data_IF_383381696038
#
_entry.id   IF_383381696038
#
_cell.length_a   1.000
_cell.length_b   1.000
_cell.length_c   1.000
_cell.angle_alpha   90.00
_cell.angle_beta   90.00
_cell.angle_gamma   90.00
#
_symmetry.space_group_name_H-M   'P 1'
#
loop_
_entity.id
_entity.type
_entity.pdbx_description
1 polymer ?
#
# COMPACT_ATOMS: atom_id res chain seq x y z
N UNK A 1 -37.44 18.21 -13.83
CA UNK A 1 -36.92 19.09 -13.73
C UNK A 1 -36.58 20.15 -12.29
N UNK A 2 -34.86 20.31 -12.54
CA UNK A 2 -34.15 20.91 -11.74
C UNK A 2 -33.02 19.61 -11.38
N UNK A 3 -32.25 19.82 -12.31
CA UNK A 3 -30.36 19.60 -11.82
C UNK A 3 -30.19 21.04 -12.24
N UNK A 4 -30.15 21.68 -11.16
CA UNK A 4 -29.17 23.40 -11.44
C UNK A 4 -28.07 22.78 -11.54
N UNK A 5 -27.74 24.17 -12.63
CA UNK A 5 -26.20 23.80 -13.48
C UNK A 5 -25.04 24.09 -12.40
N UNK A 6 -25.60 24.96 -10.80
CA UNK A 6 -24.79 24.99 -9.93
C UNK A 6 -23.76 23.45 -9.14
N UNK A 7 -23.68 22.70 -9.57
CA UNK A 7 -23.36 21.54 -8.58
C UNK A 7 -21.76 21.02 -9.38
N UNK A 8 -21.17 22.06 -10.24
CA UNK A 8 -19.97 21.22 -10.80
C UNK A 8 -19.00 22.21 -10.28
N UNK A 9 -17.79 21.95 -9.08
CA UNK A 9 -16.64 22.34 -8.71
C UNK A 9 -15.75 22.68 -9.88
N UNK A 10 -15.17 23.76 -10.84
CA UNK A 10 -13.93 23.27 -11.33
C UNK A 10 -13.35 22.49 -11.16
N UNK A 11 -13.00 21.49 -11.59
CA UNK A 11 -11.61 20.57 -11.18
C UNK A 11 -10.48 20.76 -11.68
N UNK A 12 -9.59 20.96 -11.05
CA UNK A 12 -8.10 21.13 -11.47
C UNK A 12 -7.86 19.90 -12.17
N UNK A 13 -6.44 19.81 -12.95
CA UNK A 13 -6.42 18.73 -14.05
C UNK A 13 -5.31 17.56 -13.60
N UNK A 14 -5.23 17.01 -12.12
CA UNK A 14 -4.17 16.02 -11.61
C UNK A 14 -5.09 15.14 -10.88
N UNK A 15 -6.16 14.95 -10.86
CA UNK A 15 -6.78 13.71 -10.08
C UNK A 15 -6.22 12.30 -10.47
N UNK A 16 -5.77 11.16 -9.91
CA UNK A 16 -5.38 10.18 -10.29
C UNK A 16 -6.40 9.67 -9.67
N UNK A 17 -6.27 7.99 -10.38
CA UNK A 17 -7.50 7.24 -10.66
C UNK A 17 -8.12 6.66 -9.43
N UNK A 18 -7.68 6.77 -8.40
CA UNK A 18 -8.25 6.42 -6.80
C UNK A 18 -9.16 7.63 -5.78
N UNK A 19 -9.45 8.92 -6.80
CA UNK A 19 -9.92 9.80 -6.31
C UNK A 19 -11.53 9.99 -7.51
N UNK A 20 -11.83 9.34 -8.15
CA UNK A 20 -12.71 9.35 -8.87
C UNK A 20 -14.13 9.53 -8.15
N UNK A 21 -15.09 10.49 -8.17
CA UNK A 21 -16.34 10.50 -7.40
C UNK A 21 -17.16 9.83 -8.68
N UNK A 22 -17.73 8.40 -8.22
CA UNK A 22 -18.91 8.27 -8.98
C UNK A 22 -20.25 8.08 -9.24
N UNK A 23 -21.14 7.85 -9.68
CA UNK A 23 -22.60 8.26 -9.59
C UNK A 23 -23.03 6.43 -10.09
N UNK A 24 -23.89 6.07 -8.90
CA UNK A 24 -24.64 4.52 -8.94
C UNK A 24 -26.00 5.51 -9.70
N UNK A 25 -26.52 4.48 -11.01
CA UNK A 25 -27.47 4.32 -11.26
C UNK A 25 -28.05 3.48 -11.12
N UNK A 26 -29.32 3.65 -10.63
CA UNK A 26 -30.52 2.52 -9.74
C UNK A 26 -31.39 2.27 -10.77
N UNK A 27 -31.82 1.16 -11.49
CA UNK A 27 -33.10 0.87 -12.24
C UNK A 27 -34.15 -0.57 -11.70
N UNK A 28 -35.12 0.05 -11.51
CA UNK A 28 -36.10 -1.19 -10.98
C UNK A 28 -36.39 -1.74 -12.25
N UNK A 29 -35.98 -3.01 -12.26
CA UNK A 29 -36.27 -4.42 -13.16
C UNK A 29 -36.54 -5.83 -12.56
N UNK A 30 -37.84 -5.92 -12.66
CA UNK A 30 -38.72 -7.11 -12.36
C UNK A 30 -37.81 -8.53 -13.49
N UNK A 31 -37.68 -7.84 -14.64
CA UNK A 31 -37.44 -9.24 -15.71
C UNK A 31 -36.04 -9.03 -15.97
N UNK A 32 -35.29 -10.63 -15.28
CA UNK A 32 -34.08 -10.99 -15.43
C UNK A 32 -33.28 -10.68 -16.41
N UNK A 33 -34.43 -11.16 -18.18
CA UNK A 33 -33.78 -11.06 -19.33
C UNK A 33 -33.31 -9.23 -19.38
N UNK A 34 -34.52 -9.01 -19.52
CA UNK A 34 -34.15 -7.43 -19.50
C UNK A 34 -33.42 -6.84 -18.43
N UNK A 35 -32.60 -7.11 -17.53
CA UNK A 35 -31.82 -6.77 -16.78
C UNK A 35 -30.33 -7.29 -17.16
N UNK A 36 -30.58 -7.99 -18.24
CA UNK A 36 -29.25 -8.38 -19.17
C UNK A 36 -29.20 -7.94 -20.17
N UNK A 37 -30.12 -7.83 -20.95
CA UNK A 37 -30.36 -6.78 -22.11
C UNK A 37 -29.83 -5.27 -21.80
N UNK A 38 -30.33 -4.72 -20.75
CA UNK A 38 -30.42 -3.52 -20.37
C UNK A 38 -29.00 -3.44 -20.11
N UNK A 39 -27.61 -4.35 -19.26
CA UNK A 39 -26.60 -4.62 -18.78
C UNK A 39 -25.46 -4.05 -20.08
N UNK A 40 -25.76 -5.15 -21.00
CA UNK A 40 -25.15 -5.13 -22.47
C UNK A 40 -25.57 -3.78 -23.00
N UNK A 41 -26.72 -3.05 -23.24
CA UNK A 41 -26.70 -1.53 -23.57
C UNK A 41 -26.01 -0.57 -22.95
N UNK A 42 -26.38 -0.45 -21.73
CA UNK A 42 -25.53 0.02 -20.45
C UNK A 42 -23.88 0.29 -20.73
N UNK A 43 -23.20 -1.06 -20.96
CA UNK A 43 -21.90 -0.92 -21.26
C UNK A 43 -20.99 -0.40 -22.37
N UNK A 44 -22.38 -0.63 -23.54
CA UNK A 44 -21.85 0.48 -24.78
C UNK A 44 -21.73 2.03 -24.10
N UNK A 45 -22.56 2.81 -22.95
CA UNK A 45 -21.99 3.98 -22.75
C UNK A 45 -20.95 3.95 -21.66
N UNK A 46 -20.49 5.11 -21.06
CA UNK A 46 -18.82 5.27 -20.68
C UNK A 46 -19.49 4.40 -18.73
N UNK A 47 -20.52 3.29 -18.45
CA UNK A 47 -20.47 3.05 -17.21
C UNK A 47 -19.15 1.48 -17.12
N UNK A 48 -18.70 1.29 -15.90
CA UNK A 48 -17.73 0.59 -15.89
C UNK A 48 -18.28 -0.69 -15.46
N UNK A 49 -18.76 -0.55 -14.46
CA UNK A 49 -19.39 -2.04 -13.58
C UNK A 49 -20.72 -2.11 -13.25
N UNK A 50 -21.41 -3.33 -13.10
CA UNK A 50 -22.75 -3.40 -12.98
C UNK A 50 -22.98 -4.69 -11.94
N UNK A 51 -23.77 -4.38 -11.30
CA UNK A 51 -24.34 -5.19 -10.13
C UNK A 51 -26.00 -5.41 -10.22
N UNK A 52 -26.76 -6.83 -9.71
CA UNK A 52 -28.08 -6.72 -9.54
C UNK A 52 -28.39 -7.15 -8.27
N UNK A 53 -28.92 -6.88 -7.84
CA UNK A 53 -29.63 -6.66 -6.42
C UNK A 53 -30.75 -6.78 -6.30
N UNK A 54 -31.31 -7.91 -6.36
CA UNK A 54 -32.88 -8.06 -6.10
C UNK A 54 -33.35 -8.07 -7.62
N UNK A 55 -34.32 -6.75 -7.18
CA UNK A 55 -34.99 -6.31 -8.51
C UNK A 55 -34.72 -4.54 -9.26
N UNK A 56 -33.30 -4.60 -8.34
CA UNK A 56 -32.64 -3.73 -8.88
C UNK A 56 -31.38 -3.77 -9.66
N UNK A 57 -31.15 -2.92 -10.95
CA UNK A 57 -30.22 -2.98 -12.05
C UNK A 57 -28.96 -1.88 -11.38
N UNK A 58 -28.01 -1.85 -11.32
CA UNK A 58 -27.07 -0.57 -10.68
C UNK A 58 -25.61 -0.56 -11.37
N UNK A 59 -26.21 0.25 -12.28
CA UNK A 59 -24.82 0.49 -12.92
C UNK A 59 -23.41 2.05 -12.64
N UNK A 60 -22.24 1.80 -12.32
CA UNK A 60 -21.33 2.41 -11.77
C UNK A 60 -20.86 3.43 -13.11
N UNK A 61 -20.53 4.75 -12.94
CA UNK A 61 -19.91 5.77 -14.10
C UNK A 61 -19.39 6.96 -13.16
N UNK A 62 -18.19 7.19 -14.35
CA UNK A 62 -17.54 7.99 -13.65
C UNK A 62 -18.33 9.71 -13.31
N UNK A 63 -18.29 10.40 -12.41
CA UNK A 63 -18.87 11.43 -12.27
C UNK A 63 -18.29 12.37 -13.60
N UNK A 64 -17.84 12.90 -13.53
CA UNK A 64 -17.97 13.76 -14.95
C UNK A 64 -17.68 13.11 -16.31
N UNK A 65 -17.78 11.94 -17.00
CA UNK A 65 -18.67 10.89 -17.63
C UNK A 65 -20.12 11.07 -17.57
N UNK A 66 -20.52 11.30 -16.80
CA UNK A 66 -22.33 11.44 -16.25
C UNK A 66 -22.91 12.08 -17.00
N UNK A 67 -22.31 13.38 -17.36
CA UNK A 67 -23.10 14.42 -18.15
C UNK A 67 -22.73 14.32 -19.97
N UNK A 68 -21.95 13.50 -20.14
CA UNK A 68 -21.86 13.34 -21.50
C UNK A 68 -22.99 12.07 -22.22
N UNK A 69 -23.28 11.39 -21.44
CA UNK A 69 -24.64 10.12 -22.11
C UNK A 69 -25.79 10.40 -20.97
N UNK A 70 -25.75 11.01 -20.28
CA UNK A 70 -27.36 11.10 -19.46
C UNK A 70 -28.42 11.16 -20.06
N UNK A 71 -28.15 11.79 -21.45
CA UNK A 71 -29.65 11.84 -22.10
C UNK A 71 -29.27 10.58 -23.03
N UNK A 72 -28.31 9.81 -23.40
CA UNK A 72 -28.68 8.35 -23.84
C UNK A 72 -28.74 7.55 -23.28
N UNK A 73 -28.61 7.45 -22.04
CA UNK A 73 -29.06 6.05 -20.66
C UNK A 73 -30.50 7.00 -20.39
N UNK A 74 -30.88 8.04 -20.28
CA UNK A 74 -32.54 7.82 -20.22
C UNK A 74 -33.61 7.90 -21.79
N UNK A 75 -32.89 8.12 -22.99
CA UNK A 75 -33.44 7.74 -23.79
C UNK A 75 -33.54 6.19 -24.19
N UNK A 76 -32.68 5.46 -23.70
CA UNK A 76 -31.98 4.57 -23.64
C UNK A 76 -33.48 3.53 -22.50
N UNK A 77 -33.56 3.89 -21.34
CA UNK A 77 -34.85 3.17 -20.38
C UNK A 77 -35.72 3.61 -20.84
N UNK A 78 -36.27 4.92 -21.51
CA UNK A 78 -37.04 5.17 -22.01
C UNK A 78 -37.97 3.92 -22.68
N UNK A 79 -37.14 3.76 -23.69
CA UNK A 79 -37.24 2.47 -24.77
C UNK A 79 -37.84 1.34 -24.25
N UNK A 80 -37.40 0.93 -23.31
CA UNK A 80 -38.03 -0.28 -22.19
C UNK A 80 -39.38 -0.24 -21.32
N UNK A 81 -39.94 1.34 -21.66
CA UNK A 81 -41.02 1.33 -20.28
C UNK A 81 -40.21 2.06 -19.13
N UNK A 82 -39.06 2.04 -18.84
CA UNK A 82 -38.45 1.89 -17.43
C UNK A 82 -38.39 4.06 -16.88
N UNK A 83 -39.51 4.11 -16.48
CA UNK A 83 -39.54 5.71 -15.85
C UNK A 83 -39.14 5.88 -14.19
N UNK A 84 -38.89 4.74 -13.64
CA UNK A 84 -38.53 4.83 -12.39
C UNK A 84 -36.57 4.83 -12.22
N UNK A 85 -35.68 5.29 -12.05
CA UNK A 85 -34.41 5.54 -11.72
C UNK A 85 -34.00 6.67 -11.02
N UNK A 86 -33.10 6.57 -10.57
CA UNK A 86 -31.95 7.45 -9.50
C UNK A 86 -30.74 7.19 -10.04
N UNK A 87 -30.61 8.57 -9.91
CA UNK A 87 -28.71 8.88 -9.78
C UNK A 87 -28.20 9.16 -8.14
N UNK A 88 -26.91 8.36 -7.70
CA UNK A 88 -26.64 8.70 -6.56
C UNK A 88 -25.42 8.69 -6.56
N UNK A 89 -25.10 9.91 -5.60
CA UNK A 89 -23.63 10.23 -5.89
C UNK A 89 -23.23 9.27 -4.81
N UNK A 90 -21.90 8.54 -5.24
CA UNK A 90 -21.34 7.84 -4.39
C UNK A 90 -20.01 8.75 -3.90
N UNK A 91 -19.67 9.48 -3.11
CA UNK A 91 -18.80 9.88 -2.73
C UNK A 91 -17.66 9.38 -2.53
N UNK A 92 -15.90 9.43 -2.85
CA UNK A 92 -15.48 8.66 -2.98
C UNK A 92 -14.78 8.73 -1.70
N UNK A 93 -15.05 7.72 -0.59
CA UNK A 93 -14.68 7.43 0.75
C UNK A 93 -13.28 7.49 0.69
N UNK A 94 -12.80 8.54 1.10
CA UNK A 94 -11.14 8.35 1.39
C UNK A 94 -10.36 7.82 1.76
N UNK A 95 -10.27 6.68 1.39
CA UNK A 95 -9.97 5.19 1.60
C UNK A 95 -8.64 4.88 2.48
N UNK A 96 -7.58 6.25 1.72
CA UNK A 96 -6.60 6.66 2.44
C UNK A 96 -6.60 6.98 3.75
N UNK A 97 -7.43 8.33 4.11
CA UNK A 97 -7.79 8.94 4.92
C UNK A 97 -8.18 7.76 6.43
N UNK A 98 -9.25 7.20 6.12
CA UNK A 98 -9.68 5.86 6.91
C UNK A 98 -8.56 5.15 6.98
N UNK A 99 -8.09 4.74 6.23
CA UNK A 99 -6.78 3.48 6.03
C UNK A 99 -5.74 4.25 7.34
N UNK A 100 -4.98 5.85 7.41
CA UNK A 100 -4.25 6.21 8.17
C UNK A 100 -5.03 6.80 9.23
N UNK A 101 -6.46 6.92 9.41
CA UNK A 101 -6.70 6.48 11.00
C UNK A 101 -6.69 5.20 11.51
N UNK A 102 -7.09 4.15 10.94
CA UNK A 102 -6.91 3.19 11.68
C UNK A 102 -5.53 2.72 11.74
N UNK A 103 -4.63 3.26 10.89
CA UNK A 103 -2.90 2.67 10.94
C UNK A 103 -2.34 3.24 12.47
N UNK A 104 -2.15 2.34 13.20
CA UNK A 104 -1.82 2.85 14.59
C UNK A 104 -0.24 2.52 14.88
N UNK A 105 0.28 3.82 15.66
CA UNK A 105 2.02 3.52 15.55
C UNK A 105 2.10 1.89 16.43
N UNK A 106 3.61 0.98 16.35
CA UNK A 106 3.72 -0.25 17.00
C UNK A 106 5.31 0.50 18.23
N UNK A 107 4.36 -0.06 19.19
CA UNK A 107 5.52 -0.13 19.98
C UNK A 107 6.35 -1.39 20.59
N UNK A 108 7.76 -1.34 20.26
CA UNK A 108 8.68 -2.51 20.32
C UNK A 108 9.42 -2.27 21.97
N UNK A 109 8.27 -3.09 22.48
CA UNK A 109 9.07 -3.49 23.93
C UNK A 109 9.13 -2.42 24.85
N UNK A 110 8.72 -1.02 24.32
CA UNK A 110 9.16 0.46 24.64
C UNK A 110 10.12 0.84 24.72
N UNK A 111 10.90 0.50 23.68
CA UNK A 111 11.95 1.26 23.16
C UNK A 111 12.09 1.67 22.08
N UNK A 112 11.48 0.90 20.76
CA UNK A 112 11.63 1.36 19.43
C UNK A 112 9.52 1.55 18.95
N UNK A 113 9.11 3.15 18.56
CA UNK A 113 8.54 3.61 18.11
C UNK A 113 8.38 3.50 16.26
N UNK A 114 7.45 3.18 16.21
CA UNK A 114 7.35 2.78 14.28
C UNK A 114 6.09 3.22 14.16
N UNK A 115 6.63 4.58 13.45
CA UNK A 115 5.18 4.93 13.22
C UNK A 115 5.07 5.90 11.54
N UNK A 116 4.12 5.89 11.26
CA UNK A 116 3.96 6.49 9.95
C UNK A 116 4.12 8.01 9.92
N UNK A 117 4.72 9.10 8.57
CA UNK A 117 5.07 9.87 8.86
C UNK A 117 3.50 11.18 9.24
N UNK A 118 2.31 10.34 9.69
CA UNK A 118 1.19 11.40 9.51
C UNK A 118 0.80 11.39 10.84
N UNK A 119 1.54 10.72 11.87
CA UNK A 119 1.47 10.28 13.33
C UNK A 119 2.01 11.56 14.34
N UNK A 120 1.70 11.34 15.08
CA UNK A 120 2.49 12.61 15.75
C UNK A 120 3.97 11.94 16.29
N UNK A 121 5.20 12.19 16.51
CA UNK A 121 6.29 12.06 17.39
C UNK A 121 6.15 11.77 18.78
N UNK A 122 6.10 10.72 19.24
CA UNK A 122 6.15 10.47 21.08
C UNK A 122 7.36 10.47 21.30
N UNK A 123 7.13 10.75 22.82
CA UNK A 123 8.66 10.50 23.89
C UNK A 123 8.65 9.92 24.41
N UNK A 124 9.87 9.43 25.19
CA UNK A 124 10.40 8.27 25.61
C UNK A 124 10.72 6.55 25.22
N UNK A 125 11.11 6.84 24.01
CA UNK A 125 11.40 5.63 23.65
C UNK A 125 13.09 5.44 22.45
N UNK A 126 13.73 4.59 22.84
CA UNK A 126 15.37 5.17 22.46
C UNK A 126 15.11 5.37 21.39
N UNK A 127 14.33 4.86 20.18
CA UNK A 127 14.26 4.97 18.66
C UNK A 127 13.06 4.75 18.24
N UNK A 128 12.84 6.07 17.16
CA UNK A 128 11.86 6.01 16.35
C UNK A 128 12.38 5.99 15.52
N UNK A 129 11.53 5.48 14.33
CA UNK A 129 11.57 5.06 13.07
C UNK A 129 10.18 5.15 12.30
N UNK A 130 10.56 6.05 11.44
CA UNK A 130 9.29 6.52 10.11
C UNK A 130 9.17 6.08 9.36
N UNK A 131 7.99 5.21 9.39
CA UNK A 131 8.11 4.59 7.99
C UNK A 131 6.58 4.76 7.19
N UNK A 132 6.41 4.90 5.62
CA UNK A 132 5.31 5.03 5.10
C UNK A 132 5.11 3.75 4.85
N UNK A 133 4.18 3.34 5.20
CA UNK A 133 3.43 1.53 5.30
C UNK A 133 2.74 2.08 3.72
N UNK A 134 2.92 1.50 2.40
CA UNK A 134 2.31 1.45 1.98
C UNK A 134 1.94 -0.16 0.98
N UNK A 135 2.02 -0.53 0.27
CA UNK A 135 1.24 -2.17 0.10
C UNK A 135 2.74 -2.88 0.33
N UNK A 136 4.26 -2.59 0.78
CA UNK A 136 4.79 -3.49 0.97
C UNK A 136 4.80 -4.08 2.33
N UNK A 137 5.10 -5.13 2.74
CA UNK A 137 5.55 -6.11 4.23
C UNK A 137 6.52 -4.69 5.05
N UNK A 138 6.46 -5.28 5.84
CA UNK A 138 7.16 -4.93 6.91
C UNK A 138 6.41 -3.57 7.31
N UNK A 139 5.74 -3.08 8.01
CA UNK A 139 4.91 -2.42 8.47
C UNK A 139 5.19 -1.81 10.01
N UNK A 140 5.42 -2.99 10.43
CA UNK A 140 5.94 -3.47 11.85
C UNK A 140 5.44 -3.91 12.80
N UNK A 141 3.54 -4.24 12.48
CA UNK A 141 2.47 -4.82 12.81
C UNK A 141 2.88 -6.20 12.96
N UNK A 142 4.03 -6.85 12.23
CA UNK A 142 3.96 -8.50 12.46
C UNK A 142 5.03 -8.98 13.83
N UNK A 143 4.73 -9.89 14.75
CA UNK A 143 4.97 -9.93 15.50
C UNK A 143 7.00 -10.18 15.62
N UNK A 144 7.11 -11.02 14.07
CA UNK A 144 8.37 -11.27 13.95
C UNK A 144 9.20 -9.62 13.55
N UNK A 145 8.63 -9.20 12.84
CA UNK A 145 9.41 -7.65 12.62
C UNK A 145 9.47 -7.04 14.03
N UNK A 146 8.86 -7.47 14.84
CA UNK A 146 9.14 -6.37 16.58
C UNK A 146 10.42 -7.67 17.19
N UNK A 147 10.27 -8.77 17.20
CA UNK A 147 11.34 -9.60 17.58
C UNK A 147 12.80 -8.92 16.98
N UNK A 148 12.66 -9.46 15.68
CA UNK A 148 13.82 -8.97 15.02
C UNK A 148 14.41 -7.65 15.20
N UNK A 149 13.38 -6.81 15.15
CA UNK A 149 13.82 -5.17 16.07
C UNK A 149 14.35 -5.34 16.99
N UNK A 150 13.96 -5.72 18.11
CA UNK A 150 14.50 -5.96 19.50
C UNK A 150 15.36 -6.20 19.93
N UNK A 151 15.94 -7.61 18.68
CA UNK A 151 17.28 -8.45 18.61
C UNK A 151 18.12 -7.40 18.15
N UNK A 152 18.06 -6.77 16.99
CA UNK A 152 18.87 -5.86 16.61
C UNK A 152 19.41 -4.76 18.07
N UNK A 153 18.58 -4.19 18.73
CA UNK A 153 18.41 -3.13 19.50
C UNK A 153 19.69 -3.96 20.49
N UNK A 154 19.62 -5.21 20.74
CA UNK A 154 21.25 -5.57 21.79
C UNK A 154 22.37 -5.76 21.22
N UNK A 155 22.13 -6.06 19.90
CA UNK A 155 23.84 -6.41 19.16
C UNK A 155 24.38 -4.56 19.05
N UNK A 156 25.98 -5.45 19.45
CA UNK A 156 27.04 -3.91 19.28
C UNK A 156 27.08 -3.51 17.70
N UNK A 157 25.97 -3.09 16.95
CA UNK A 157 26.24 -2.31 15.58
C UNK A 157 26.83 -1.54 14.96
N UNK A 158 27.67 -0.86 15.97
CA UNK A 158 28.23 0.31 15.98
C UNK A 158 29.41 0.37 14.90
N UNK A 159 29.44 1.12 13.56
CA UNK A 159 30.95 0.59 12.35
C UNK A 159 30.54 -0.77 11.94
N UNK A 160 29.48 -1.57 11.98
CA UNK A 160 29.05 -2.69 11.79
C UNK A 160 28.73 -2.56 10.18
N UNK A 161 28.88 -3.89 9.49
CA UNK A 161 28.01 -4.07 8.01
C UNK A 161 27.08 -5.01 8.11
N UNK A 162 26.06 -4.37 7.82
CA UNK A 162 24.63 -5.27 7.77
C UNK A 162 23.69 -5.79 6.63
N UNK A 163 22.97 -6.81 6.51
CA UNK A 163 22.00 -7.22 5.37
C UNK A 163 20.89 -7.18 5.91
N UNK A 164 20.08 -6.30 5.34
CA UNK A 164 18.30 -6.53 5.57
C UNK A 164 17.75 -7.63 4.58
N UNK A 165 17.44 -8.84 4.09
CA UNK A 165 16.99 -9.39 3.34
C UNK A 165 15.39 -9.98 3.65
N UNK A 166 15.23 -9.45 2.23
CA UNK A 166 13.41 -9.31 1.81
C UNK A 166 13.09 -7.94 3.11
N UNK A 167 13.60 -6.95 2.60
CA UNK A 167 13.86 -5.89 3.10
C UNK A 167 12.44 -4.84 3.47
N UNK A 168 11.25 -5.38 2.70
CA UNK A 168 10.18 -4.62 2.46
C UNK A 168 9.96 -3.12 2.64
N UNK A 169 9.83 -2.63 3.88
CA UNK A 169 9.31 -1.25 3.96
C UNK A 169 11.20 -0.88 4.51
N UNK A 170 11.87 -1.50 4.65
CA UNK A 170 13.12 -1.32 5.22
C UNK A 170 13.14 -1.26 6.79
N UNK A 171 12.27 -1.35 7.51
CA UNK A 171 12.16 -1.16 9.23
C UNK A 171 13.26 -1.67 9.59
N UNK A 172 13.80 -2.94 9.32
CA UNK A 172 14.71 -3.48 9.95
C UNK A 172 16.53 -2.95 9.73
N UNK A 173 16.13 -2.30 8.91
CA UNK A 173 17.70 -1.83 7.53
C UNK A 173 17.70 -0.31 8.61
N UNK A 174 16.69 0.32 9.29
CA UNK A 174 16.74 1.65 9.54
C UNK A 174 17.01 1.25 10.92
N UNK A 175 16.02 0.76 11.90
CA UNK A 175 16.58 0.49 12.90
C UNK A 175 18.40 0.14 13.42
N UNK A 176 18.67 -1.20 12.66
CA UNK A 176 20.24 -1.21 12.65
C UNK A 176 21.19 -0.26 12.38
N UNK A 177 20.58 0.39 11.36
CA UNK A 177 21.22 1.77 11.15
C UNK A 177 21.31 3.02 12.11
N UNK A 178 20.30 3.10 12.91
CA UNK A 178 20.30 3.81 14.18
C UNK A 178 20.55 3.33 15.24
N UNK A 179 21.02 2.20 15.10
CA UNK A 179 21.65 1.73 16.40
C UNK A 179 23.46 1.85 15.87
N UNK A 180 23.99 2.57 14.89
CA UNK A 180 25.17 2.39 14.55
C UNK A 180 25.89 1.85 13.61
N UNK A 181 25.23 0.98 12.81
CA UNK A 181 25.30 -0.09 11.85
C UNK A 181 25.90 0.99 10.55
N UNK A 182 27.24 1.00 10.34
CA UNK A 182 27.68 1.92 9.53
C UNK A 182 27.17 2.05 8.19
N UNK A 183 26.93 0.60 7.39
CA UNK A 183 25.93 0.52 6.27
C UNK A 183 25.01 -0.81 6.36
N UNK A 184 23.84 -0.19 5.47
CA UNK A 184 23.04 -1.87 6.11
C UNK A 184 22.35 -1.93 4.10
N UNK A 185 22.92 -2.64 3.73
CA UNK A 185 22.73 -3.92 2.41
C UNK A 185 21.07 -3.53 2.39
N UNK A 186 19.98 -3.28 1.78
CA UNK A 186 18.73 -3.85 2.49
C UNK A 186 18.18 -4.33 0.61
N UNK A 187 17.85 -5.83 0.81
CA UNK A 187 17.70 -6.76 -0.76
C UNK A 187 16.14 -7.36 -0.96
N UNK A 188 15.55 -6.50 -1.80
CA UNK A 188 14.12 -7.34 -1.64
C UNK A 188 13.88 -7.57 -3.43
N UNK A 189 13.08 -8.55 -3.66
CA UNK A 189 12.61 -9.20 -4.99
C UNK A 189 11.62 -7.93 -5.99
N UNK A 190 10.76 -7.40 -4.69
CA UNK A 190 9.86 -6.20 -5.31
C UNK A 190 10.46 -5.30 -5.11
N UNK A 191 10.07 -4.84 -6.57
CA UNK A 191 10.22 -3.20 -6.98
C UNK A 191 9.98 -1.73 -5.97
N UNK A 192 8.43 -2.59 -5.67
CA UNK A 192 8.25 -1.71 -4.76
C UNK A 192 8.35 -1.50 -3.68
N UNK A 193 8.62 -2.91 -2.76
CA UNK A 193 9.46 -2.93 -1.68
C UNK A 193 10.81 -2.10 -1.87
N UNK A 194 11.77 -2.23 -2.86
CA UNK A 194 13.14 -1.82 -2.82
C UNK A 194 12.77 -0.14 -2.90
N UNK A 195 11.92 0.52 -3.58
CA UNK A 195 11.51 1.78 -3.87
C UNK A 195 10.94 2.53 -2.39
N UNK A 196 9.87 2.11 -1.66
CA UNK A 196 9.78 2.17 -0.59
C UNK A 196 10.57 2.08 0.43
N UNK A 197 11.95 1.33 0.62
CA UNK A 197 12.98 0.94 1.62
C UNK A 197 13.31 2.48 1.27
N UNK A 198 14.03 2.76 -0.04
CA UNK A 198 14.73 3.75 -0.11
C UNK A 198 13.80 5.35 0.22
N UNK A 199 12.65 5.10 -0.10
CA UNK A 199 11.80 6.33 1.01
C UNK A 199 11.92 6.98 2.21
N UNK A 200 11.78 5.60 2.76
CA UNK A 200 11.82 5.31 4.35
C UNK A 200 13.33 6.00 4.81
N UNK A 201 14.18 5.01 4.32
CA UNK A 201 15.66 5.54 4.68
C UNK A 201 16.20 7.03 4.43
N UNK A 202 15.44 7.42 3.42
CA UNK A 202 15.52 9.29 3.63
C UNK A 202 14.78 10.10 4.12
N UNK A 203 13.28 9.13 4.51
CA UNK A 203 12.61 10.00 5.51
C UNK A 203 13.45 10.03 6.68
N UNK A 204 14.09 8.90 7.39
CA UNK A 204 14.48 8.58 8.71
C UNK A 204 16.32 9.23 8.30
N UNK A 205 16.61 9.84 7.66
CA UNK A 205 17.81 10.14 6.83
C UNK A 205 19.19 9.66 7.27
N UNK A 206 18.42 8.54 6.52
CA UNK A 206 19.75 7.41 6.44
C UNK A 206 20.19 7.19 5.01
N UNK A 207 20.06 7.91 3.88
CA UNK A 207 19.67 7.68 2.71
C UNK A 207 21.23 7.31 2.58
N UNK A 208 22.17 7.46 3.07
CA UNK A 208 23.69 7.03 2.90
C UNK A 208 24.26 6.12 3.50
N UNK A 209 23.67 5.49 4.26
CA UNK A 209 23.74 4.43 4.77
C UNK A 209 23.22 2.96 4.68
N UNK A 210 21.80 3.54 4.19
CA UNK A 210 20.76 2.38 4.01
C UNK A 210 21.23 2.15 2.57
N UNK A 211 21.64 0.84 1.90
CA UNK A 211 21.66 0.61 -0.27
C UNK A 211 20.51 -0.14 -0.11
N UNK A 212 19.60 0.20 -0.74
CA UNK A 212 18.17 -0.91 -1.25
C UNK A 212 18.65 -1.23 -2.53
N UNK A 213 18.76 -2.85 -2.56
CA UNK A 213 19.30 -3.20 -4.14
C UNK A 213 17.85 -4.35 -4.66
N UNK A 214 17.03 -4.25 -5.62
CA UNK A 214 16.39 -5.32 -6.17
C UNK A 214 17.25 -6.88 -6.48
N UNK A 215 16.59 -7.50 -5.84
CA UNK A 215 16.99 -8.88 -6.34
C UNK A 215 16.75 -10.07 -4.99
N UNK A 216 17.28 -11.13 -5.44
CA UNK A 216 17.73 -12.03 -4.43
C UNK A 216 19.08 -12.50 -4.15
N UNK A 217 18.98 -13.43 -3.07
CA UNK A 217 20.09 -14.12 -2.36
C UNK A 217 21.58 -13.86 -3.40
N UNK A 218 21.33 -13.95 -4.72
CA UNK A 218 22.48 -14.12 -5.40
C UNK A 218 23.39 -12.73 -5.72
N UNK A 219 22.36 -11.11 -4.77
CA UNK A 219 22.85 -10.25 -4.81
C UNK A 219 23.85 -9.52 -3.64
N UNK A 220 24.09 -10.81 -2.96
CA UNK A 220 25.02 -10.76 -1.95
C UNK A 220 26.11 -11.34 -1.97
N UNK A 221 26.58 -12.32 -2.87
CA UNK A 221 27.51 -13.47 -3.73
C UNK A 221 28.90 -11.96 -3.27
N UNK A 222 30.20 -13.01 -2.97
CA UNK A 222 31.13 -12.06 -2.51
C UNK A 222 31.38 -11.01 -1.67
N UNK A 223 30.19 -10.74 -1.45
CA UNK A 223 29.78 -9.38 -0.33
C UNK A 223 29.91 -10.26 1.45
N UNK A 224 30.53 -9.64 2.68
CA UNK A 224 30.66 -10.00 3.85
C UNK A 224 29.81 -8.64 4.57
N UNK A 225 29.34 -9.39 5.52
CA UNK A 225 28.12 -8.77 6.67
C UNK A 225 28.99 -9.33 8.25
N UNK A 226 28.90 -8.47 9.03
CA UNK A 226 29.04 -8.67 10.39
C UNK A 226 27.49 -9.15 10.61
N UNK A 227 26.59 -9.26 10.44
CA UNK A 227 24.93 -9.38 10.92
C UNK A 227 23.84 -9.83 9.74
N UNK A 228 23.36 -10.59 9.70
CA UNK A 228 22.18 -10.87 8.72
C UNK A 228 20.97 -10.76 9.54
N UNK A 229 20.58 -10.14 9.11
CA UNK A 229 18.49 -10.27 9.64
C UNK A 229 17.27 -10.34 8.26
N UNK A 230 17.38 -11.25 8.34
CA UNK A 230 16.45 -12.53 6.93
C UNK A 230 14.91 -12.44 7.77
N UNK A 231 13.59 -11.72 7.90
CA UNK A 231 12.64 -12.12 8.03
C UNK A 231 11.75 -12.08 7.11
N UNK A 232 11.82 -13.48 6.38
CA UNK A 232 11.15 -13.66 5.00
C UNK A 232 10.88 -15.33 5.83
N UNK A 233 10.09 -16.03 3.99
CA UNK A 233 9.07 -16.60 4.42
C UNK A 233 10.11 -18.25 4.70
N UNK A 234 10.03 -19.10 5.90
CA UNK A 234 10.76 -20.13 6.16
C UNK A 234 11.85 -21.10 4.84
N UNK A 235 11.04 -21.17 3.69
CA UNK A 235 11.03 -21.99 3.37
C UNK A 235 12.37 -21.25 2.15
N UNK A 236 12.23 -19.93 2.13
CA UNK A 236 13.47 -19.03 1.05
C UNK A 236 14.74 -19.31 2.11
N UNK A 237 14.17 -18.62 3.44
CA UNK A 237 15.15 -19.02 4.73
C UNK A 237 16.08 -20.19 4.20
N UNK A 238 15.67 -21.23 5.01
CA UNK A 238 16.31 -22.40 4.21
C UNK A 238 16.84 -22.81 3.20
N UNK A 239 16.32 -22.77 1.90
CA UNK A 239 17.12 -22.60 0.67
C UNK A 239 18.45 -21.58 0.65
N UNK A 240 18.27 -20.37 0.57
CA UNK A 240 19.20 -19.27 0.71
C UNK A 240 20.16 -19.37 2.28
N UNK A 241 20.31 -20.49 3.31
CA UNK A 241 20.85 -20.40 3.93
C UNK A 241 22.65 -20.49 3.95
N UNK A 242 23.02 -21.16 2.54
CA UNK A 242 24.38 -21.66 2.33
C UNK A 242 24.78 -20.12 1.72
N UNK A 243 23.72 -19.21 0.68
CA UNK A 243 24.43 -17.92 0.89
C UNK A 243 24.50 -17.18 1.97
N UNK A 244 23.94 -17.18 3.09
CA UNK A 244 24.11 -16.57 4.10
C UNK A 244 24.89 -16.61 5.12
N UNK A 245 25.02 -18.02 4.83
CA UNK A 245 26.86 -18.91 5.54
C UNK A 245 27.95 -18.24 5.13
N UNK A 246 27.83 -18.06 3.64
CA UNK A 246 29.14 -17.52 2.89
C UNK A 246 29.14 -16.25 3.42
N UNK A 247 28.36 -15.51 3.60
CA UNK A 247 28.33 -13.95 3.30
C UNK A 247 28.29 -13.16 4.89
N UNK A 248 27.92 -13.84 6.18
CA UNK A 248 28.46 -13.79 7.16
C UNK A 248 29.79 -14.35 7.77
N UNK A 249 30.24 -12.95 8.35
CA UNK A 249 31.81 -12.91 8.92
C UNK A 249 31.61 -13.97 10.08
N UNK A 250 32.85 -14.15 10.14
CA UNK A 250 33.40 -15.29 11.55
C UNK A 250 32.86 -14.51 12.76
N UNK A 251 31.62 -14.85 13.42
CA UNK A 251 30.95 -14.40 14.77
C UNK A 251 30.46 -13.40 14.42
N UNK A 252 29.75 -13.69 12.91
CA UNK A 252 28.46 -12.64 12.75
C UNK A 252 27.45 -13.29 13.05
N UNK A 253 26.51 -12.24 13.60
CA UNK A 253 25.22 -12.61 13.97
C UNK A 253 23.44 -13.01 12.64
N UNK A 254 23.24 -14.15 12.55
CA UNK A 254 21.61 -14.05 11.60
C UNK A 254 21.02 -13.99 13.04
N UNK A 255 19.97 -13.15 12.47
CA UNK A 255 18.50 -13.28 13.22
C UNK A 255 17.04 -13.72 12.26
#
# INVERSE_FOLDING_TARGET
NIISKDFLPVLSTEKRYTDMDYVELNVRVTDPELAEILTAELAELPYESFQTEGEVLKAYIPRERLADCMQQTDDLLARYGIADRRYIAIESQNWNALWEQNFTPVDVDGRILIRAPFHAPQQGYELEVVVMPRMAFGSGHHATTCLVASALCDLPLEGKRGLDMGCGTGVLAIVAAKRGAATVDAVDIDEWAEANCRENAAANGLAERIVPMLGDAGRIAGRKYDFIAANINRNILTMDMPAYAEALDTGGDLL
#
